data_IF_065983159013
#
_entry.id   IF_065983159013
#
_cell.length_a   1.000
_cell.length_b   1.000
_cell.length_c   1.000
_cell.angle_alpha   90.00
_cell.angle_beta   90.00
_cell.angle_gamma   90.00
#
_symmetry.space_group_name_H-M   'P 1'
#
loop_
_entity.id
_entity.type
_entity.pdbx_description
1 polymer ?
#
# COMPACT_ATOMS: atom_id res chain seq x y z
N UNK A 1 21.71 15.73 8.34
CA UNK A 1 20.69 16.39 8.65
C UNK A 1 19.55 15.47 9.79
N UNK A 2 19.14 15.86 10.77
CA UNK A 2 18.27 14.61 11.45
C UNK A 2 16.83 14.45 11.03
N UNK A 3 16.14 15.61 9.90
CA UNK A 3 15.39 15.82 8.96
C UNK A 3 14.12 15.96 10.21
N UNK A 4 14.44 16.73 11.58
CA UNK A 4 13.69 17.37 12.38
C UNK A 4 12.76 18.37 11.73
N UNK A 5 11.32 18.37 12.55
CA UNK A 5 10.65 19.24 11.95
C UNK A 5 10.84 20.39 12.76
N UNK A 6 10.70 22.02 12.12
CA UNK A 6 10.54 23.29 13.28
C UNK A 6 9.78 23.21 14.58
N UNK A 7 9.77 23.33 15.30
CA UNK A 7 8.98 24.09 16.93
C UNK A 7 7.56 24.25 16.36
N UNK A 8 6.59 23.76 16.02
CA UNK A 8 4.78 24.60 16.06
C UNK A 8 4.11 24.26 17.61
N UNK A 9 3.64 25.52 18.02
CA UNK A 9 3.16 25.03 19.31
C UNK A 9 1.60 25.08 18.94
N UNK A 10 1.24 25.12 17.23
CA UNK A 10 -0.15 24.49 17.34
C UNK A 10 -0.20 23.08 17.15
N UNK A 11 -1.06 22.36 17.42
CA UNK A 11 -1.23 21.11 16.85
C UNK A 11 -2.25 21.12 15.95
N UNK A 12 -2.61 20.75 15.01
CA UNK A 12 -3.43 21.16 13.81
C UNK A 12 -4.46 19.32 14.10
N UNK A 13 -5.47 19.46 14.23
CA UNK A 13 -6.68 18.19 14.30
C UNK A 13 -6.88 18.14 13.07
N UNK A 14 -6.48 17.55 11.82
CA UNK A 14 -6.74 17.25 11.12
C UNK A 14 -8.17 16.06 10.64
N UNK A 15 -8.88 16.37 10.08
CA UNK A 15 -10.73 15.59 9.85
C UNK A 15 -10.43 14.31 9.50
N UNK A 16 -8.92 13.84 9.21
CA UNK A 16 -8.78 12.98 8.63
C UNK A 16 -7.86 11.79 9.62
N UNK A 17 -7.61 12.05 10.52
CA UNK A 17 -7.62 11.12 11.25
C UNK A 17 -7.99 10.66 12.17
N UNK A 18 -9.71 11.35 11.74
CA UNK A 18 -10.49 10.80 12.96
C UNK A 18 -11.10 9.20 12.02
N UNK A 19 -10.92 8.54 13.18
CA UNK A 19 -10.78 6.79 13.07
C UNK A 19 -12.31 6.84 12.93
N UNK A 20 -13.23 7.15 13.51
CA UNK A 20 -14.90 7.17 13.87
C UNK A 20 -15.88 7.93 12.64
N UNK A 21 -15.28 7.85 11.55
CA UNK A 21 -15.72 8.32 10.28
C UNK A 21 -17.78 8.55 10.64
N UNK A 22 -18.07 9.70 11.07
CA UNK A 22 -19.45 10.15 11.09
C UNK A 22 -20.19 9.37 12.11
N UNK A 23 -19.64 8.57 12.99
CA UNK A 23 -19.96 7.90 14.09
C UNK A 23 -19.77 7.79 15.19
N UNK A 24 -20.31 9.09 15.65
CA UNK A 24 -20.27 9.43 17.46
C UNK A 24 -20.64 8.49 18.57
N UNK A 25 -19.23 8.26 18.85
CA UNK A 25 -19.34 7.31 20.18
C UNK A 25 -19.47 8.11 21.62
N UNK A 26 -20.69 7.92 21.97
CA UNK A 26 -20.78 8.99 23.33
C UNK A 26 -20.09 8.10 24.42
N UNK A 27 -19.32 9.04 25.53
CA UNK A 27 -19.08 8.68 26.77
C UNK A 27 -17.97 7.64 26.55
N UNK A 28 -17.16 7.45 25.80
CA UNK A 28 -15.72 6.54 25.99
C UNK A 28 -15.49 6.45 27.46
N UNK A 29 -15.41 5.67 27.66
CA UNK A 29 -14.49 5.05 29.09
C UNK A 29 -12.92 4.48 29.26
N UNK A 30 -13.31 4.19 27.84
CA UNK A 30 -11.77 3.22 27.61
C UNK A 30 -11.42 2.84 26.10
N UNK A 31 -10.32 2.90 26.14
CA UNK A 31 -9.85 2.90 24.26
C UNK A 31 -8.95 1.38 24.96
N UNK A 32 -9.15 0.07 24.02
CA UNK A 32 -8.29 -1.08 23.93
C UNK A 32 -7.79 -1.15 22.80
N UNK A 33 -6.35 -1.30 22.57
CA UNK A 33 -5.53 -1.49 21.65
C UNK A 33 -5.23 -2.92 21.43
N UNK A 34 -4.93 -4.29 20.59
CA UNK A 34 -4.56 -5.00 20.13
C UNK A 34 -3.61 -5.21 19.04
N UNK A 35 -2.44 -6.08 18.98
CA UNK A 35 -1.74 -6.40 18.23
C UNK A 35 -2.59 -6.88 17.15
N UNK A 36 -2.57 -6.36 15.59
CA UNK A 36 -3.18 -7.88 14.36
C UNK A 36 -2.56 -8.67 14.23
N UNK A 37 -2.73 -9.73 13.14
CA UNK A 37 -1.70 -10.65 12.51
C UNK A 37 -0.88 -9.97 11.31
N UNK A 38 -1.24 -8.66 11.00
CA UNK A 38 -0.33 -7.95 10.36
C UNK A 38 0.31 -6.70 11.07
N UNK A 39 1.79 -6.59 10.83
CA UNK A 39 2.68 -5.31 11.29
C UNK A 39 1.88 -4.20 11.33
N UNK A 40 1.63 -3.85 10.21
CA UNK A 40 0.96 -2.52 10.20
C UNK A 40 -0.19 -2.26 10.02
N UNK A 41 -0.81 -3.00 11.39
CA UNK A 41 -2.12 -2.73 11.41
C UNK A 41 -2.68 -3.06 13.09
N UNK A 42 -3.44 -2.10 13.55
CA UNK A 42 -3.22 -2.51 15.36
C UNK A 42 -5.13 -2.60 15.14
N UNK A 43 -5.93 -3.09 16.24
CA UNK A 43 -7.39 -3.22 16.56
C UNK A 43 -7.57 -2.45 17.70
N UNK A 44 -8.28 -1.10 17.10
CA UNK A 44 -8.89 -0.31 18.15
C UNK A 44 -9.95 -0.79 18.79
N UNK A 45 -10.57 -0.36 20.41
CA UNK A 45 -11.69 -0.60 20.89
C UNK A 45 -12.26 0.52 21.82
N UNK A 46 -13.03 1.25 21.35
CA UNK A 46 -13.55 1.96 21.98
C UNK A 46 -14.83 1.55 22.87
N UNK A 47 -14.63 1.36 24.13
CA UNK A 47 -15.81 1.45 25.03
C UNK A 47 -16.22 1.86 26.09
N UNK A 48 -17.93 2.48 26.15
CA UNK A 48 -18.55 3.43 26.76
C UNK A 48 -19.46 3.24 27.17
N UNK A 49 -20.71 4.30 26.85
CA UNK A 49 -22.26 3.70 26.45
C UNK A 49 -22.37 3.23 25.47
N UNK A 50 -21.46 3.49 24.19
CA UNK A 50 -21.76 2.88 22.52
C UNK A 50 -20.30 1.74 22.85
N UNK A 51 -19.92 0.92 21.93
CA UNK A 51 -18.85 0.41 21.58
C UNK A 51 -18.89 0.55 20.31
N UNK A 52 -17.38 0.86 20.06
CA UNK A 52 -16.60 0.68 18.19
C UNK A 52 -15.92 0.25 18.22
N UNK A 53 -15.77 -0.27 17.31
CA UNK A 53 -14.43 -1.14 16.93
C UNK A 53 -13.76 -0.57 15.30
N UNK A 54 -12.59 -0.59 15.33
CA UNK A 54 -11.59 -0.35 13.63
C UNK A 54 -10.34 -0.78 13.87
N UNK A 55 -10.21 -1.27 12.53
CA UNK A 55 -8.53 -1.55 12.38
C UNK A 55 -8.00 -0.30 11.93
N UNK A 56 -6.95 0.30 12.41
CA UNK A 56 -6.35 1.24 11.88
C UNK A 56 -4.42 0.78 11.80
N UNK A 57 -4.07 1.59 10.32
CA UNK A 57 -3.05 1.44 10.02
C UNK A 57 -1.84 2.77 9.91
N UNK A 58 -1.25 3.08 11.41
CA UNK A 58 -0.60 4.30 11.31
C UNK A 58 0.45 4.41 10.30
N UNK A 59 1.69 3.45 9.70
CA UNK A 59 1.95 3.92 8.79
C UNK A 59 2.09 3.03 7.15
N UNK A 60 0.46 3.29 7.18
CA UNK A 60 -0.23 2.84 5.83
C UNK A 60 0.21 1.08 6.27
N UNK A 61 -0.81 0.26 5.23
CA UNK A 61 -0.56 -0.92 4.81
C UNK A 61 0.65 -1.63 4.17
N UNK A 62 1.89 -1.41 4.12
CA UNK A 62 2.82 -1.48 4.08
C UNK A 62 2.98 -3.43 3.78
N UNK A 63 2.57 -4.04 4.86
CA UNK A 63 2.41 -5.10 4.75
C UNK A 63 1.31 -5.74 3.71
N UNK A 64 0.38 -4.80 3.52
CA UNK A 64 -0.27 -5.58 1.90
C UNK A 64 -0.13 -4.68 0.52
N UNK A 65 -0.16 -6.08 -0.21
CA UNK A 65 -0.74 -5.54 -1.58
C UNK A 65 -2.01 -4.02 -2.05
N UNK A 66 -1.51 -3.42 -2.10
CA UNK A 66 -3.01 -2.03 -2.54
C UNK A 66 -3.76 -2.32 -3.08
N UNK A 67 -4.55 -2.21 -2.47
CA UNK A 67 -6.09 -2.51 -3.28
C UNK A 67 -6.46 -2.05 -4.50
N UNK A 68 -5.51 -0.66 -4.75
CA UNK A 68 -5.47 -0.01 -6.39
C UNK A 68 -4.51 -0.12 -7.77
N UNK A 69 -3.67 -1.74 -6.83
CA UNK A 69 -2.68 -2.32 -7.71
C UNK A 69 -3.09 -2.99 -8.95
N UNK A 70 -2.17 -1.76 -10.19
CA UNK A 70 -2.67 -2.86 -11.49
C UNK A 70 -1.91 -3.85 -11.94
N UNK A 71 -2.70 -4.70 -11.52
CA UNK A 71 -2.46 -6.13 -12.49
C UNK A 71 -2.09 -5.87 -13.53
N UNK A 72 -3.25 -5.17 -14.61
CA UNK A 72 -3.28 -5.37 -16.07
C UNK A 72 -2.12 -4.73 -16.75
N UNK A 73 -1.49 -3.70 -16.21
CA UNK A 73 -0.18 -3.31 -16.97
C UNK A 73 0.92 -4.03 -16.85
N UNK A 74 1.24 -4.70 -15.00
CA UNK A 74 2.33 -5.06 -14.84
C UNK A 74 1.89 -7.25 -16.01
N UNK A 75 0.98 -6.99 -16.60
CA UNK A 75 0.85 -8.74 -17.06
C UNK A 75 0.91 -8.09 -18.81
N UNK A 76 0.57 -6.90 -18.94
CA UNK A 76 0.61 -6.87 -20.50
C UNK A 76 1.95 -6.56 -20.73
N UNK A 77 2.64 -5.77 -19.65
CA UNK A 77 4.37 -5.21 -19.87
C UNK A 77 5.15 -6.78 -20.35
N UNK A 78 4.92 -7.51 -19.38
CA UNK A 78 5.63 -9.08 -19.52
C UNK A 78 5.32 -9.55 -20.74
N UNK A 79 4.18 -9.71 -20.90
CA UNK A 79 3.92 -10.74 -22.17
C UNK A 79 4.21 -10.15 -23.74
N UNK A 80 4.32 -8.40 -23.39
CA UNK A 80 4.66 -7.84 -24.77
C UNK A 80 6.50 -8.04 -24.35
N UNK A 81 7.24 -7.97 -23.09
CA UNK A 81 8.38 -8.40 -23.55
C UNK A 81 9.07 -9.46 -23.63
N UNK A 82 8.22 -10.56 -23.43
CA UNK A 82 8.06 -12.31 -24.09
C UNK A 82 8.03 -12.46 -25.22
N UNK A 83 6.70 -11.59 -25.89
CA UNK A 83 7.37 -11.79 -27.22
C UNK A 83 8.25 -10.83 -27.82
N UNK A 84 8.90 -9.65 -27.66
CA UNK A 84 9.52 -9.13 -28.32
C UNK A 84 11.04 -9.65 -28.46
N UNK A 85 11.45 -10.73 -27.15
CA UNK A 85 12.77 -11.33 -26.79
C UNK A 85 12.41 -12.78 -27.65
N UNK A 86 11.57 -13.39 -27.99
CA UNK A 86 11.18 -14.22 -28.98
C UNK A 86 11.71 -13.99 -30.37
N UNK A 87 11.08 -12.96 -30.26
CA UNK A 87 10.98 -12.24 -32.37
C UNK A 87 12.15 -11.72 -32.11
N UNK A 88 13.11 -11.00 -31.46
CA UNK A 88 14.69 -10.61 -31.61
C UNK A 88 15.81 -11.83 -31.64
N UNK A 89 15.08 -12.45 -30.86
CA UNK A 89 16.03 -14.02 -31.12
C UNK A 89 15.92 -14.69 -32.22
N UNK A 90 14.98 -15.27 -32.74
CA UNK A 90 14.34 -15.51 -33.76
C UNK A 90 14.94 -14.42 -35.50
N UNK A 91 15.29 -13.37 -35.69
CA UNK A 91 15.42 -12.15 -35.90
C UNK A 91 16.67 -12.05 -35.84
N UNK A 92 17.57 -12.30 -34.79
CA UNK A 92 18.90 -12.34 -34.78
C UNK A 92 19.75 -13.78 -35.20
N UNK A 93 19.27 -14.70 -34.77
CA UNK A 93 19.46 -15.29 -35.41
C UNK A 93 19.51 -15.99 -36.68
N UNK A 94 18.40 -15.50 -37.64
CA UNK A 94 18.75 -15.49 -38.38
C UNK A 94 19.79 -14.52 -39.48
N UNK A 95 19.89 -13.57 -38.77
CA UNK A 95 21.00 -12.52 -39.26
C UNK A 95 22.16 -12.83 -39.47
N UNK A 96 22.29 -13.60 -38.44
CA UNK A 96 23.82 -14.32 -38.21
C UNK A 96 24.26 -15.35 -38.93
N UNK A 97 23.05 -16.49 -39.28
CA UNK A 97 23.14 -17.23 -40.58
C UNK A 97 23.36 -16.61 -41.67
N UNK A 98 22.66 -15.62 -41.81
CA UNK A 98 22.82 -14.99 -43.59
C UNK A 98 24.66 -14.28 -43.36
N UNK A 99 25.21 -13.88 -42.38
CA UNK A 99 26.28 -13.44 -42.40
C UNK A 99 27.10 -14.33 -42.45
N UNK A 100 27.11 -15.09 -41.79
CA UNK A 100 28.43 -16.73 -41.62
C UNK A 100 28.04 -17.65 -43.12
N UNK A 101 27.19 -17.67 -44.06
CA UNK A 101 26.60 -17.98 -45.28
C UNK A 101 27.17 -16.90 -46.74
N UNK A 102 27.94 -15.71 -46.32
CA UNK A 102 27.96 -14.74 -47.17
C UNK A 102 29.73 -15.07 -47.04
#
# INVERSE_FOLDING_TARGET
EEGLIPYAPELPLPSEAVINYNQTVLKVRAIYTAPAGLESTSLVLATGLDLFYTRVAPSKTFDLLKDDFDYSLISIVLAALVVATYSTKYFASRKLLKMAWK
#
